data_IF_203196143457
#
_entry.id   IF_203196143457
#
_cell.length_a   1.000
_cell.length_b   1.000
_cell.length_c   1.000
_cell.angle_alpha   90.00
_cell.angle_beta   90.00
_cell.angle_gamma   90.00
#
_symmetry.space_group_name_H-M   'P 1'
#
loop_
_entity.id
_entity.type
_entity.pdbx_description
1 polymer ?
#
# COMPACT_ATOMS: atom_id res chain seq x y z
N UNK A 1 -8.43 4.45 24.77
CA UNK A 1 -7.24 3.19 24.46
C UNK A 1 -6.15 3.68 24.21
N UNK A 2 -4.54 3.55 24.40
CA UNK A 2 -3.73 4.24 24.31
C UNK A 2 -2.99 3.05 23.37
N UNK A 3 -2.39 3.80 22.32
CA UNK A 3 -1.14 2.86 21.24
C UNK A 3 -0.72 2.87 21.53
N UNK A 4 0.50 1.17 21.35
CA UNK A 4 1.45 0.76 21.36
C UNK A 4 3.02 1.11 20.56
N UNK A 5 1.97 1.37 19.55
CA UNK A 5 2.90 1.46 18.47
C UNK A 5 2.29 3.39 17.60
N UNK A 6 3.30 3.29 16.93
CA UNK A 6 2.93 4.71 15.86
C UNK A 6 1.98 4.51 15.13
N UNK A 7 0.87 5.56 15.31
CA UNK A 7 -0.52 5.06 14.50
C UNK A 7 -0.53 6.12 13.91
N UNK A 8 -0.79 6.26 12.85
CA UNK A 8 -1.04 6.76 11.06
C UNK A 8 -2.43 7.46 10.94
N UNK A 9 -2.89 8.69 11.04
CA UNK A 9 -3.98 9.48 10.88
C UNK A 9 -4.01 10.39 9.48
N UNK A 10 -5.16 10.66 9.31
CA UNK A 10 -5.82 11.31 8.21
C UNK A 10 -6.68 12.80 8.79
N UNK A 11 -5.31 13.73 8.88
CA UNK A 11 -6.01 15.05 9.87
C UNK A 11 -5.90 15.93 8.67
N UNK A 12 -7.31 16.60 7.86
CA UNK A 12 -7.34 17.37 6.91
C UNK A 12 -6.48 19.27 7.52
N UNK A 13 -5.88 19.70 7.09
CA UNK A 13 -5.06 20.85 7.57
C UNK A 13 -5.97 21.90 8.53
N UNK A 14 -6.85 22.03 7.97
CA UNK A 14 -8.01 23.09 9.02
C UNK A 14 -8.45 22.54 9.91
N UNK A 15 -8.20 20.76 10.77
CA UNK A 15 -8.67 20.25 11.28
C UNK A 15 -7.39 20.11 12.30
N UNK A 16 -6.14 20.61 11.69
CA UNK A 16 -4.74 20.59 12.03
C UNK A 16 -4.80 20.40 13.99
N UNK A 17 -5.01 22.14 13.88
CA UNK A 17 -5.45 22.94 15.36
C UNK A 17 -6.09 21.84 16.67
N UNK A 18 -7.21 21.23 16.10
CA UNK A 18 -8.14 20.78 16.81
C UNK A 18 -7.56 19.61 17.08
N UNK A 19 -7.19 18.75 16.46
CA UNK A 19 -6.40 17.68 16.20
C UNK A 19 -5.30 17.65 17.62
N UNK A 20 -4.33 18.34 17.29
CA UNK A 20 -3.59 18.78 17.97
C UNK A 20 -3.87 19.09 19.90
N UNK A 21 -4.77 19.66 20.13
CA UNK A 21 -5.27 19.95 21.25
C UNK A 21 -6.43 18.75 21.81
N UNK A 22 -6.80 18.03 20.95
CA UNK A 22 -7.62 17.30 21.56
C UNK A 22 -6.36 15.68 21.83
N UNK A 23 -5.26 15.56 21.22
CA UNK A 23 -4.35 14.79 21.12
C UNK A 23 -3.88 15.12 22.45
N UNK A 24 -3.46 16.09 22.81
CA UNK A 24 -2.57 17.17 23.76
C UNK A 24 -1.32 16.33 24.34
N UNK A 25 -0.65 15.97 25.17
CA UNK A 25 0.61 15.62 25.83
C UNK A 25 0.81 14.00 25.88
N UNK A 26 1.85 13.64 26.05
CA UNK A 26 2.14 12.33 26.46
C UNK A 26 1.86 12.35 28.07
N UNK A 27 2.72 10.73 29.03
CA UNK A 27 3.08 11.19 30.35
C UNK A 27 4.39 12.04 30.67
N UNK A 28 5.33 12.06 29.19
CA UNK A 28 6.41 12.31 29.45
C UNK A 28 6.80 13.53 29.07
N UNK A 29 5.72 14.36 28.81
CA UNK A 29 5.75 15.82 28.15
C UNK A 29 6.10 16.25 26.52
N UNK A 30 5.94 15.51 25.72
CA UNK A 30 6.20 14.79 24.57
C UNK A 30 4.64 15.32 23.66
N UNK A 31 4.58 15.95 22.66
CA UNK A 31 3.29 15.67 21.68
C UNK A 31 3.05 14.75 22.24
N UNK A 32 1.24 14.18 22.08
CA UNK A 32 1.27 13.18 21.12
C UNK A 32 0.59 12.66 19.61
N UNK A 33 0.78 13.87 19.25
CA UNK A 33 1.12 13.69 17.72
C UNK A 33 2.15 14.53 17.24
N UNK A 34 2.67 13.67 16.34
CA UNK A 34 3.85 13.92 15.34
C UNK A 34 3.79 13.67 14.19
N UNK A 35 4.68 14.67 13.40
CA UNK A 35 4.29 14.97 11.76
C UNK A 35 5.61 13.62 11.16
N UNK A 36 5.50 12.82 10.32
CA UNK A 36 6.31 12.28 9.65
C UNK A 36 6.32 13.37 8.11
N UNK A 37 7.72 13.64 8.21
CA UNK A 37 8.06 14.04 6.83
C UNK A 37 8.15 13.90 5.65
N UNK A 38 8.35 12.61 5.89
CA UNK A 38 9.01 11.97 4.57
C UNK A 38 7.25 11.07 3.97
N UNK A 39 6.50 11.12 4.60
CA UNK A 39 5.09 10.51 4.52
C UNK A 39 4.44 11.33 4.24
N UNK A 40 4.68 12.57 5.01
CA UNK A 40 3.72 13.48 5.01
C UNK A 40 2.33 13.56 5.51
N UNK A 41 2.44 13.13 6.51
CA UNK A 41 1.28 12.47 7.60
C UNK A 41 1.49 12.15 8.91
N UNK A 42 0.55 12.64 9.67
CA UNK A 42 0.11 12.52 11.19
C UNK A 42 0.46 11.35 11.39
N UNK A 43 0.49 11.19 12.54
CA UNK A 43 0.82 10.36 13.26
C UNK A 43 0.93 10.03 14.85
N UNK A 44 -0.28 9.45 15.80
CA UNK A 44 -0.43 9.70 17.06
C UNK A 44 1.08 8.53 17.56
N UNK A 45 2.03 8.86 18.35
CA UNK A 45 3.08 8.46 18.95
C UNK A 45 2.41 7.42 19.75
N UNK A 46 3.58 6.34 20.28
CA UNK A 46 2.83 5.36 21.47
C UNK A 46 2.33 5.78 22.76
N UNK A 47 1.55 5.79 23.32
CA UNK A 47 0.84 5.93 24.29
C UNK A 47 -0.15 7.29 24.55
N UNK A 48 -0.37 7.72 22.80
CA UNK A 48 -1.30 8.72 22.77
C UNK A 48 -3.01 7.77 22.97
N UNK A 49 -3.93 8.49 23.10
CA UNK A 49 -5.01 8.32 23.64
C UNK A 49 -6.15 8.34 22.14
N UNK A 50 -6.01 7.07 21.70
CA UNK A 50 -6.55 6.65 19.84
C UNK A 50 -8.13 6.75 20.81
N UNK A 51 -8.82 7.27 21.44
CA UNK A 51 -10.03 7.81 21.46
C UNK A 51 -10.50 8.63 21.25
N UNK A 52 -9.85 9.54 21.72
CA UNK A 52 -9.64 11.11 21.03
C UNK A 52 -9.28 11.43 20.36
N UNK A 53 -9.09 10.65 19.11
CA UNK A 53 -8.50 11.29 17.80
C UNK A 53 -9.45 10.13 16.88
N UNK A 54 -10.94 9.36 17.16
CA UNK A 54 -11.74 8.54 16.53
C UNK A 54 -11.62 9.21 15.48
N UNK A 55 -11.83 10.28 15.00
CA UNK A 55 -12.49 11.24 14.04
C UNK A 55 -11.19 11.23 12.82
N UNK A 56 -10.03 11.30 13.26
CA UNK A 56 -9.24 11.54 12.33
C UNK A 56 -8.31 9.78 11.90
N UNK A 57 -9.23 8.85 12.66
CA UNK A 57 -8.54 7.41 12.01
C UNK A 57 -8.92 7.12 10.83
N UNK A 58 -7.96 5.81 10.03
CA UNK A 58 -7.69 5.27 8.84
C UNK A 58 -9.12 4.88 8.57
N UNK A 59 -10.27 5.36 7.32
CA UNK A 59 -11.05 4.24 7.05
C UNK A 59 -10.65 3.74 6.12
N UNK A 60 -10.69 1.97 6.37
CA UNK A 60 -10.83 1.26 5.46
C UNK A 60 -11.04 0.82 4.46
N UNK A 61 -12.69 1.16 5.40
CA UNK A 61 -13.95 0.38 4.46
C UNK A 61 -14.57 1.57 2.79
N UNK A 62 -13.91 3.13 3.36
CA UNK A 62 -13.71 3.93 2.15
C UNK A 62 -13.07 3.88 1.63
N UNK A 63 -11.79 3.33 1.96
CA UNK A 63 -10.68 3.20 0.62
C UNK A 63 -11.14 2.01 -0.06
N UNK A 64 -11.80 0.64 0.31
CA UNK A 64 -12.49 0.05 -0.37
C UNK A 64 -14.08 -0.08 -1.28
N UNK A 65 -14.36 0.92 -0.87
CA UNK A 65 -15.43 1.47 -1.26
C UNK A 65 -15.82 2.40 -2.49
N UNK A 66 -14.21 2.92 -2.71
CA UNK A 66 -13.76 3.72 -3.58
C UNK A 66 -12.86 3.33 -4.78
N UNK A 67 -12.38 2.02 -3.83
CA UNK A 67 -12.25 1.50 -5.22
C UNK A 67 -12.91 0.41 -6.01
N UNK A 68 -13.49 1.05 -7.52
CA UNK A 68 -14.42 0.48 -8.50
C UNK A 68 -13.53 -0.82 -8.49
N UNK A 69 -14.09 -2.04 -9.52
CA UNK A 69 -13.64 -3.28 -9.62
C UNK A 69 -12.46 -2.99 -10.84
N UNK A 70 -11.02 -2.99 -10.23
CA UNK A 70 -10.17 -2.33 -11.02
C UNK A 70 -9.72 -3.41 -12.10
N UNK A 71 -9.71 -4.90 -11.90
CA UNK A 71 -10.06 -5.96 -12.78
C UNK A 71 -10.76 -5.57 -13.83
N UNK A 72 -12.17 -5.57 -13.76
CA UNK A 72 -12.99 -5.25 -14.69
C UNK A 72 -12.65 -3.97 -15.99
N UNK A 73 -12.39 -2.70 -15.26
CA UNK A 73 -11.83 -1.52 -15.42
C UNK A 73 -10.71 -1.59 -16.39
N UNK A 74 -9.90 -2.63 -16.23
CA UNK A 74 -8.65 -2.52 -16.76
C UNK A 74 -8.94 -3.50 -18.23
N UNK A 75 -9.49 -5.00 -17.89
CA UNK A 75 -10.46 -5.74 -18.48
C UNK A 75 -11.10 -4.75 -20.10
N UNK A 76 -11.84 -3.79 -19.63
CA UNK A 76 -12.80 -2.77 -21.05
C UNK A 76 -11.51 -2.05 -21.44
N UNK A 77 -10.68 -1.48 -20.93
CA UNK A 77 -9.32 -1.05 -20.78
C UNK A 77 -8.24 -1.74 -22.78
N UNK A 78 -8.65 -2.83 -21.87
CA UNK A 78 -8.20 -3.64 -23.25
C UNK A 78 -8.78 -4.45 -24.51
N UNK A 79 -10.09 -4.27 -24.11
CA UNK A 79 -11.36 -4.63 -24.78
C UNK A 79 -11.43 -3.76 -26.03
N UNK A 80 -11.39 -2.24 -25.10
CA UNK A 80 -11.08 -0.96 -26.33
C UNK A 80 -10.27 -0.80 -27.14
N UNK A 81 -9.11 -1.53 -26.75
CA UNK A 81 -7.55 -1.70 -27.50
C UNK A 81 -7.52 -2.58 -28.58
N UNK A 82 -9.00 -3.93 -28.58
CA UNK A 82 -9.17 -4.76 -29.59
C UNK A 82 -8.52 -6.13 -29.09
N UNK A 83 -8.04 -6.01 -27.60
CA UNK A 83 -7.52 -7.22 -27.21
C UNK A 83 -8.92 -8.42 -26.93
N UNK A 84 -8.90 -9.83 -26.76
CA UNK A 84 -9.55 -10.61 -26.54
C UNK A 84 -9.65 -11.50 -25.29
N UNK A 85 -10.69 -10.81 -24.21
CA UNK A 85 -10.20 -11.80 -23.46
C UNK A 85 -11.82 -12.51 -22.81
N UNK A 86 -11.28 -13.41 -22.30
CA UNK A 86 -12.57 -14.08 -22.20
C UNK A 86 -12.81 -14.37 -21.12
N UNK A 87 -12.69 -13.45 -19.95
CA UNK A 87 -12.86 -13.04 -18.73
C UNK A 87 -12.27 -12.02 -18.07
N UNK A 88 -12.53 -11.64 -16.77
CA UNK A 88 -11.24 -10.97 -16.12
C UNK A 88 -9.93 -10.75 -16.30
N UNK A 89 -9.47 -9.92 -16.68
CA UNK A 89 -7.97 -10.04 -16.94
C UNK A 89 -7.02 -10.23 -15.52
N UNK A 90 -5.56 -11.58 -15.71
CA UNK A 90 -5.16 -11.60 -14.18
C UNK A 90 -4.07 -10.37 -14.08
N UNK A 91 -4.62 -10.08 -13.14
CA UNK A 91 -3.42 -8.77 -12.87
C UNK A 91 -2.46 -9.42 -11.65
N UNK A 92 -1.24 -10.15 -12.08
CA UNK A 92 -0.38 -10.64 -11.07
C UNK A 92 1.24 -10.09 -10.87
N UNK A 93 1.24 -9.29 -12.02
CA UNK A 93 2.43 -8.37 -12.06
C UNK A 93 3.27 -9.46 -13.16
N UNK A 94 2.64 -10.21 -13.83
CA UNK A 94 3.16 -11.07 -15.18
C UNK A 94 2.78 -10.88 -16.44
N UNK A 95 3.32 -10.87 -17.42
CA UNK A 95 2.97 -10.67 -18.80
C UNK A 95 2.13 -11.77 -19.14
N UNK A 96 0.96 -11.54 -19.73
CA UNK A 96 -0.06 -12.42 -20.41
C UNK A 96 -0.42 -12.22 -21.55
N UNK A 97 -0.39 -12.90 -22.59
CA UNK A 97 -0.51 -13.08 -24.06
C UNK A 97 -2.09 -13.27 -24.18
N UNK A 98 -2.86 -12.09 -24.80
CA UNK A 98 -4.24 -12.71 -25.79
C UNK A 98 -3.87 -12.83 -27.21
N UNK A 99 -5.07 -13.11 -27.88
CA UNK A 99 -5.38 -12.82 -28.81
C UNK A 99 -6.38 -11.32 -29.02
N UNK A 100 -5.98 -11.08 -30.11
CA UNK A 100 -6.57 -9.61 -30.88
C UNK A 100 -7.79 -9.99 -31.92
N UNK A 101 -8.55 -9.15 -31.74
CA UNK A 101 -9.73 -9.25 -32.17
C UNK A 101 -9.85 -9.90 -33.90
N UNK A 102 -8.37 -9.20 -34.37
CA UNK A 102 -7.91 -9.31 -35.87
C UNK A 102 -7.15 -10.13 -36.34
N UNK A 103 -6.50 -11.15 -34.97
CA UNK A 103 -6.14 -12.28 -35.05
C UNK A 103 -6.24 -13.66 -35.77
N UNK A 104 -5.47 -14.28 -36.41
CA UNK A 104 -5.46 -15.92 -37.23
C UNK A 104 -6.17 -16.61 -36.33
N UNK A 105 -6.61 -17.66 -36.10
CA UNK A 105 -6.65 -18.16 -35.26
C UNK A 105 -5.27 -19.43 -34.83
N UNK A 106 -5.45 -19.01 -33.29
CA UNK A 106 -4.09 -19.23 -32.70
C UNK A 106 -2.47 -18.33 -32.63
N UNK A 107 -3.22 -17.20 -33.11
CA UNK A 107 -2.24 -16.36 -33.18
C UNK A 107 -2.50 -15.02 -31.45
N UNK A 108 -1.57 -14.84 -30.88
CA UNK A 108 -1.59 -14.08 -29.57
C UNK A 108 -1.06 -13.07 -29.74
N UNK A 109 -1.36 -11.77 -30.63
CA UNK A 109 -0.47 -10.55 -31.01
C UNK A 109 -0.66 -9.50 -29.90
N UNK A 110 -1.46 -9.51 -28.54
CA UNK A 110 -1.75 -8.66 -27.84
C UNK A 110 -0.80 -9.07 -26.53
N UNK A 111 -0.21 -8.32 -25.92
CA UNK A 111 0.31 -8.29 -24.38
C UNK A 111 -0.06 -7.89 -23.58
N UNK A 112 -0.02 -8.08 -22.12
CA UNK A 112 -0.85 -7.29 -21.28
C UNK A 112 0.35 -7.46 -19.93
N UNK A 113 -0.12 -6.82 -18.69
CA UNK A 113 0.86 -6.61 -17.33
C UNK A 113 0.04 -5.93 -16.44
N UNK A 114 -0.93 -6.33 -15.79
CA UNK A 114 -1.94 -5.56 -14.44
C UNK A 114 -1.09 -5.99 -12.85
N UNK A 115 -1.07 -4.83 -12.33
CA UNK A 115 -1.26 -4.94 -11.09
C UNK A 115 -1.95 -4.86 -10.18
N UNK A 116 -2.48 -5.44 -9.40
CA UNK A 116 -3.21 -5.12 -7.90
C UNK A 116 -2.82 -4.63 -6.86
N UNK A 117 -1.52 -4.94 -6.66
CA UNK A 117 -0.42 -3.82 -5.36
C UNK A 117 -0.66 -2.49 -5.15
N UNK A 118 -1.20 -1.83 -4.73
CA UNK A 118 -1.53 -0.75 -4.21
C UNK A 118 -2.13 0.76 -5.09
N UNK A 119 -1.65 1.15 -6.44
CA UNK A 119 -3.23 1.57 -6.96
C UNK A 119 -2.84 1.05 -8.28
N UNK A 120 -3.93 0.29 -8.60
CA UNK A 120 -3.96 -0.67 -9.29
C UNK A 120 -4.23 -0.01 -11.03
N UNK A 121 -2.88 -0.73 -11.82
CA UNK A 121 -2.25 0.09 -12.83
C UNK A 121 -2.15 -1.64 -13.54
N UNK A 122 -2.04 -1.04 -14.91
CA UNK A 122 -1.57 -1.96 -16.04
C UNK A 122 -1.00 -1.37 -17.47
N UNK A 123 -0.52 -2.17 -18.21
CA UNK A 123 -0.08 -1.45 -19.40
C UNK A 123 -0.52 -2.70 -20.85
N UNK A 124 -1.00 -2.23 -21.87
CA UNK A 124 -1.11 -3.27 -23.15
C UNK A 124 -0.81 -2.83 -24.13
N UNK A 125 -0.10 -3.96 -25.07
CA UNK A 125 0.50 -3.62 -26.30
C UNK A 125 0.11 -4.56 -27.45
N UNK A 126 -0.36 -4.08 -28.55
CA UNK A 126 0.04 -5.22 -29.86
C UNK A 126 1.00 -5.09 -30.51
N UNK A 127 1.62 -6.00 -30.47
CA UNK A 127 3.01 -6.51 -30.87
C UNK A 127 3.15 -6.08 -32.08
N UNK A 128 1.91 -5.66 -32.95
CA UNK A 128 1.90 -5.55 -34.57
C UNK A 128 2.10 -3.98 -35.05
N UNK A 129 1.69 -3.41 -33.75
CA UNK A 129 1.74 -1.71 -33.96
C UNK A 129 3.00 -0.96 -33.71
N UNK A 130 3.76 -2.41 -33.42
CA UNK A 130 5.33 -0.88 -32.77
C UNK A 130 5.73 -2.04 -31.07
N UNK A 131 6.64 -0.79 -30.66
CA UNK A 131 6.79 -0.98 -29.26
C UNK A 131 5.72 0.19 -28.48
N UNK A 132 4.89 0.52 -29.19
CA UNK A 132 3.98 1.19 -28.19
C UNK A 132 3.10 0.63 -27.28
N UNK A 133 3.20 1.05 -25.62
CA UNK A 133 2.06 0.11 -25.00
C UNK A 133 1.49 1.77 -24.39
N UNK A 134 0.63 1.17 -24.63
CA UNK A 134 -0.85 2.24 -23.73
C UNK A 134 -0.82 1.65 -22.25
N UNK A 135 -0.99 2.55 -21.67
CA UNK A 135 -0.97 2.38 -20.03
C UNK A 135 -2.32 2.61 -19.41
N UNK A 136 -2.83 2.40 -18.54
CA UNK A 136 -4.10 1.91 -17.67
C UNK A 136 -3.97 2.31 -16.15
N UNK A 137 -4.84 3.27 -15.79
CA UNK A 137 -4.49 2.68 -14.31
C UNK A 137 -6.10 3.15 -13.60
N UNK A 138 -6.23 2.91 -12.68
CA UNK A 138 -7.62 2.91 -11.70
C UNK A 138 -8.06 4.74 -11.29
N UNK A 139 -6.58 4.94 -11.62
CA UNK A 139 -7.07 6.72 -10.99
C UNK A 139 -7.73 7.68 -12.53
N UNK A 140 -7.91 6.81 -13.38
CA UNK A 140 -8.42 7.44 -14.88
C UNK A 140 -9.47 8.45 -14.39
N UNK A 141 -10.59 8.55 -13.61
CA UNK A 141 -11.11 9.85 -13.13
C UNK A 141 -10.31 9.98 -11.06
N UNK A 142 -10.10 11.41 -11.31
CA UNK A 142 -9.30 11.94 -10.22
C UNK A 142 -9.59 11.61 -9.16
N UNK A 143 -9.20 10.37 -8.41
CA UNK A 143 -9.20 9.70 -7.05
C UNK A 143 -10.04 11.35 -6.12
N UNK A 144 -10.90 10.36 -5.10
CA UNK A 144 -11.32 11.52 -4.21
C UNK A 144 -10.14 11.97 -3.05
N UNK A 145 -9.69 13.30 -2.99
CA UNK A 145 -8.70 13.42 -1.98
C UNK A 145 -8.49 12.74 -1.06
N UNK A 146 -9.76 12.68 0.01
CA UNK A 146 -10.33 12.10 1.36
C UNK A 146 -9.76 10.67 0.98
N UNK A 147 -10.47 9.51 0.11
CA UNK A 147 -9.96 8.36 0.00
C UNK A 147 -8.28 8.05 -0.33
N UNK A 148 -7.42 9.33 -0.84
CA UNK A 148 -6.23 9.04 -1.47
C UNK A 148 -5.47 9.15 -0.25
N UNK A 149 -5.69 10.35 0.93
CA UNK A 149 -5.36 10.36 2.30
C UNK A 149 -5.70 9.79 3.14
N UNK A 150 -6.36 8.50 3.33
CA UNK A 150 -7.13 7.12 4.05
C UNK A 150 -5.83 6.37 3.68
N UNK A 151 -5.55 6.19 1.88
CA UNK A 151 -4.91 4.77 1.02
C UNK A 151 -3.50 5.08 2.08
N UNK A 152 -3.19 6.56 1.60
CA UNK A 152 -1.84 6.74 2.39
C UNK A 152 -1.56 6.33 3.53
N UNK A 153 -2.41 6.60 4.24
CA UNK A 153 -2.31 6.48 6.00
C UNK A 153 -2.26 5.19 6.08
N UNK A 154 -2.99 4.32 5.13
CA UNK A 154 -2.97 2.78 5.63
C UNK A 154 -1.93 2.13 5.18
N UNK A 155 -1.53 2.73 3.72
CA UNK A 155 -0.16 2.17 3.37
C UNK A 155 1.51 2.61 4.56
N UNK A 156 0.92 3.72 4.80
CA UNK A 156 2.09 4.12 5.74
C UNK A 156 2.66 3.26 6.86
N UNK A 157 1.60 2.89 7.39
CA UNK A 157 1.19 2.21 8.43
C UNK A 157 1.57 0.43 8.31
N UNK A 158 1.09 0.41 6.94
CA UNK A 158 1.72 -1.40 6.97
C UNK A 158 3.41 -1.14 6.14
N UNK A 159 3.84 -0.14 5.82
CA UNK A 159 5.28 -0.25 5.65
C UNK A 159 5.78 -0.40 7.07
N UNK A 160 5.46 0.42 8.35
CA UNK A 160 5.77 0.55 9.30
C UNK A 160 5.71 -0.81 10.27
N UNK A 161 4.82 -1.53 10.15
CA UNK A 161 4.32 -2.70 10.59
C UNK A 161 5.50 -3.97 9.69
N UNK A 162 6.05 -3.63 8.47
CA UNK A 162 6.82 -4.45 7.81
C UNK A 162 8.39 -4.37 8.21
N UNK A 163 8.31 -2.95 8.27
CA UNK A 163 9.64 -2.55 8.94
C UNK A 163 10.52 -3.11 10.08
N UNK A 164 8.99 -2.80 11.24
CA UNK A 164 9.52 -3.49 12.29
C UNK A 164 9.48 -4.93 12.35
N UNK A 165 8.42 -5.62 11.39
CA UNK A 165 8.88 -7.30 11.50
C UNK A 165 10.47 -7.93 11.15
N UNK A 166 10.64 -6.60 10.37
CA UNK A 166 12.24 -7.38 9.44
C UNK A 166 13.19 -7.32 10.78
N UNK A 167 13.22 -6.31 11.60
CA UNK A 167 14.17 -5.91 12.78
C UNK A 167 13.97 -6.82 13.98
N UNK A 168 12.64 -7.47 13.84
CA UNK A 168 12.08 -8.57 14.80
C UNK A 168 13.20 -9.75 14.68
N UNK A 169 12.97 -10.51 13.57
CA UNK A 169 13.49 -11.02 12.83
C UNK A 169 15.02 -11.39 12.84
N UNK A 170 15.41 -10.08 12.31
CA UNK A 170 17.05 -9.88 11.89
C UNK A 170 17.32 -10.33 13.75
N UNK A 171 17.04 -9.28 14.66
CA UNK A 171 17.90 -9.85 16.25
C UNK A 171 17.25 -10.88 16.57
N UNK A 172 16.43 -11.69 16.53
CA UNK A 172 15.80 -13.03 17.08
C UNK A 172 17.28 -14.04 15.74
N UNK A 173 17.72 -13.37 14.70
CA UNK A 173 18.52 -14.26 14.15
C UNK A 173 19.91 -14.13 14.58
N UNK A 174 20.35 -12.93 15.26
CA UNK A 174 21.63 -12.55 15.92
C UNK A 174 21.88 -13.35 17.26
N UNK A 175 20.56 -12.69 18.17
CA UNK A 175 20.42 -13.25 18.88
C UNK A 175 20.73 -15.16 19.01
N UNK A 176 20.23 -16.57 18.06
CA UNK A 176 19.98 -17.38 17.96
C UNK A 176 21.75 -18.39 17.57
N UNK A 177 22.61 -16.75 16.60
CA UNK A 177 23.54 -17.18 16.57
C UNK A 177 24.60 -16.90 17.59
N UNK A 178 24.28 -15.89 18.21
CA UNK A 178 25.07 -15.45 19.68
C UNK A 178 25.30 -16.58 20.62
N UNK A 179 24.18 -17.28 20.95
CA UNK A 179 23.55 -18.51 21.95
C UNK A 179 24.80 -19.53 21.03
N UNK A 180 24.89 -19.90 19.87
CA UNK A 180 25.60 -20.91 19.02
C UNK A 180 26.89 -20.82 19.51
N UNK A 181 27.36 -19.66 19.89
CA UNK A 181 28.92 -19.61 19.44
C UNK A 181 29.17 -19.03 20.79
N UNK A 182 28.44 -19.15 21.91
CA UNK A 182 29.37 -19.10 23.29
C UNK A 182 29.81 -19.98 23.66
N UNK A 183 31.62 -19.67 23.98
CA UNK A 183 32.56 -20.29 24.40
C UNK A 183 32.36 -21.50 25.61
N UNK A 184 32.43 -22.61 25.80
CA UNK A 184 32.93 -23.74 26.73
C UNK A 184 33.12 -22.64 28.14
N UNK A 185 32.81 -22.48 29.43
CA UNK A 185 33.51 -21.78 30.02
C UNK A 185 35.03 -22.56 30.76
N UNK A 186 36.05 -22.48 30.14
CA UNK A 186 37.35 -23.66 30.96
C UNK A 186 37.04 -23.36 32.03
N UNK A 187 36.97 -23.85 32.95
CA UNK A 187 37.38 -23.85 34.18
C UNK A 187 38.04 -24.92 33.93
N UNK A 188 38.98 -24.37 34.46
CA UNK A 188 40.95 -26.01 34.54
C UNK A 188 40.60 -25.76 36.32
N UNK A 189 40.91 -27.02 36.57
CA UNK A 189 41.25 -27.43 38.53
C UNK A 189 42.35 -26.82 38.68
#
# INVERSE_FOLDING_TARGET
MKVTEPTYLVIPFEQLKEAKRQAGKLENGQNALEFDADKKLWFARPGADLSKLSRWRTDTALVMSAQGDPQQEFGDFIRVLGGKLSGPPTMDGKAHRIAMDDDKAGKQSGVYVGHKDGFANGWFTDHRAGDHRNVWSSASARPDPTVIAHQKAIAAQEQLRREQRKIKEHNQVAQASASRYAPPQSGWP
#
